data_IF_452719337842
#
_entry.id   IF_452719337842
#
_cell.length_a   1.000
_cell.length_b   1.000
_cell.length_c   1.000
_cell.angle_alpha   90.00
_cell.angle_beta   90.00
_cell.angle_gamma   90.00
#
_symmetry.space_group_name_H-M   'P 1'
#
loop_
_entity.id
_entity.type
_entity.pdbx_description
1 polymer ?
#
# COMPACT_ATOMS: atom_id res chain seq x y z
N UNK A 1 16.41 26.87 -13.21
CA UNK A 1 15.90 25.55 -14.43
C UNK A 1 15.89 24.10 -14.33
N UNK A 2 15.13 23.75 -13.56
CA UNK A 2 13.85 22.60 -13.98
C UNK A 2 14.61 21.15 -13.83
N UNK A 3 13.86 20.23 -12.69
CA UNK A 3 12.81 20.26 -12.65
C UNK A 3 12.28 20.08 -11.46
N UNK A 4 11.74 21.04 -10.44
CA UNK A 4 10.05 20.46 -10.45
C UNK A 4 9.42 19.74 -11.20
N UNK A 5 10.02 17.89 -11.38
CA UNK A 5 8.62 17.17 -11.89
C UNK A 5 7.64 18.09 -11.06
N UNK A 6 6.88 18.07 -11.91
CA UNK A 6 5.23 17.96 -11.78
C UNK A 6 5.06 16.84 -11.58
N UNK A 7 4.84 15.91 -9.76
CA UNK A 7 4.32 14.76 -9.14
C UNK A 7 2.90 15.26 -9.34
N UNK A 8 2.03 15.81 -10.77
CA UNK A 8 0.96 15.43 -10.87
C UNK A 8 0.53 13.91 -10.23
N UNK A 9 -0.07 13.44 -9.19
CA UNK A 9 -0.27 12.49 -8.51
C UNK A 9 -0.59 11.79 -9.35
N UNK A 10 0.26 10.74 -9.58
CA UNK A 10 -0.28 9.52 -10.75
C UNK A 10 -0.80 8.83 -9.99
N UNK A 11 -2.19 8.85 -11.27
CA UNK A 11 -3.55 8.02 -10.67
C UNK A 11 -3.02 6.09 -9.88
N UNK A 12 -3.07 6.77 -8.55
CA UNK A 12 -2.68 5.17 -8.15
C UNK A 12 -4.15 4.49 -7.73
N UNK A 13 -4.28 3.34 -7.94
CA UNK A 13 -5.28 2.42 -7.69
C UNK A 13 -5.93 2.41 -6.07
N UNK A 14 -4.68 1.77 -5.27
CA UNK A 14 -4.70 1.40 -4.04
C UNK A 14 -4.68 3.21 -3.09
N UNK A 15 -5.42 3.39 -2.41
CA UNK A 15 -5.57 4.41 -1.33
C UNK A 15 -4.27 4.33 -0.58
N UNK A 16 -4.15 5.37 -0.08
CA UNK A 16 -2.61 5.70 1.13
C UNK A 16 -3.28 4.55 2.11
N UNK A 17 -4.53 4.39 2.10
CA UNK A 17 -5.29 3.62 3.76
C UNK A 17 -5.07 2.00 3.51
N UNK A 18 -5.00 2.01 2.13
CA UNK A 18 -4.83 0.55 1.80
C UNK A 18 -3.26 0.00 1.96
N UNK A 19 -2.23 1.26 1.40
CA UNK A 19 -1.04 1.06 1.33
C UNK A 19 -0.14 0.84 2.78
N UNK A 20 -0.58 1.81 3.49
CA UNK A 20 -0.68 1.78 4.67
C UNK A 20 -0.48 0.15 5.53
N UNK A 21 -1.93 0.03 5.08
CA UNK A 21 -2.33 -1.21 6.21
C UNK A 21 -1.66 -2.29 5.45
N UNK A 22 -1.18 -2.60 4.41
CA UNK A 22 -0.47 -3.38 3.47
C UNK A 22 1.47 -3.87 3.97
N UNK A 23 1.97 -2.21 4.53
CA UNK A 23 3.13 -2.10 4.71
C UNK A 23 3.25 -2.56 6.22
N UNK A 24 2.19 -2.41 6.59
CA UNK A 24 2.04 -3.01 8.63
C UNK A 24 2.04 -4.64 8.36
N UNK A 25 1.01 -5.01 7.88
CA UNK A 25 1.02 -6.41 7.10
C UNK A 25 2.08 -7.07 7.09
N UNK A 26 3.14 -6.73 6.17
CA UNK A 26 4.17 -7.16 5.76
C UNK A 26 6.10 -7.42 7.25
N UNK A 27 5.50 -6.24 7.62
CA UNK A 27 6.24 -5.95 8.84
C UNK A 27 5.14 -5.37 10.52
N UNK A 28 4.67 -6.01 11.06
CA UNK A 28 4.17 -5.58 12.28
C UNK A 28 5.21 -4.65 13.21
N UNK A 29 6.30 -4.82 12.87
CA UNK A 29 7.29 -3.83 13.92
C UNK A 29 7.53 -2.43 12.86
N UNK A 30 7.14 -3.09 12.07
CA UNK A 30 7.81 -1.22 10.97
C UNK A 30 7.23 0.00 11.51
N UNK A 31 8.52 1.37 11.15
CA UNK A 31 8.68 2.39 11.84
C UNK A 31 7.59 3.13 10.98
N UNK A 32 7.19 4.26 11.44
CA UNK A 32 6.28 4.91 11.08
C UNK A 32 6.80 5.94 9.62
N UNK A 33 7.89 6.17 9.92
CA UNK A 33 8.96 6.99 9.28
C UNK A 33 9.39 6.31 7.83
N UNK A 34 9.62 4.79 7.86
CA UNK A 34 9.82 3.30 7.42
C UNK A 34 8.51 3.11 6.17
N UNK A 35 7.31 3.36 6.66
CA UNK A 35 6.18 2.92 5.98
C UNK A 35 6.23 4.47 4.99
N UNK A 36 6.35 5.69 5.71
CA UNK A 36 6.16 7.04 4.96
C UNK A 36 7.11 7.32 3.90
N UNK A 37 8.34 6.36 4.04
CA UNK A 37 8.75 6.60 2.73
C UNK A 37 8.60 5.39 2.03
N UNK A 38 8.24 4.40 1.71
CA UNK A 38 7.90 2.99 1.67
C UNK A 38 6.41 3.48 0.39
N UNK A 39 5.29 4.28 1.03
CA UNK A 39 4.43 4.61 0.81
C UNK A 39 4.16 6.06 -0.25
N UNK A 40 5.76 6.67 0.21
CA UNK A 40 5.82 8.40 -0.51
C UNK A 40 4.79 9.09 -0.25
N UNK A 41 4.29 9.53 1.08
CA UNK A 41 4.21 10.41 1.88
C UNK A 41 4.69 10.92 3.38
N UNK A 42 4.25 11.44 3.88
CA UNK A 42 4.80 12.28 4.98
C UNK A 42 4.61 11.47 6.36
N UNK A 43 5.35 12.04 7.20
CA UNK A 43 5.63 10.78 8.66
C UNK A 43 4.34 11.30 9.06
N UNK A 44 3.51 12.56 9.07
CA UNK A 44 2.77 12.88 9.96
C UNK A 44 1.03 12.06 9.07
N UNK A 45 1.07 12.38 7.64
CA UNK A 45 0.36 11.83 7.02
C UNK A 45 0.04 10.46 7.07
N UNK A 46 1.10 9.46 7.22
CA UNK A 46 1.04 8.04 8.20
C UNK A 46 0.53 8.00 9.41
N UNK A 47 0.70 8.89 10.71
CA UNK A 47 0.70 9.15 11.54
C UNK A 47 -1.17 9.52 11.93
N UNK A 48 -1.85 10.14 10.98
CA UNK A 48 -3.17 10.41 10.71
C UNK A 48 -3.71 9.22 10.24
N UNK A 49 -3.36 8.60 9.15
CA UNK A 49 -3.99 7.40 8.46
C UNK A 49 -3.34 6.02 9.35
N UNK A 50 -2.63 5.46 10.45
CA UNK A 50 -2.51 4.81 11.62
C UNK A 50 -3.80 4.93 12.75
N UNK A 51 -3.87 6.40 12.83
CA UNK A 51 -5.15 6.84 13.73
C UNK A 51 -6.25 6.24 13.31
N UNK A 52 -6.63 6.35 12.35
CA UNK A 52 -7.82 6.11 11.65
C UNK A 52 -7.83 4.58 11.24
N UNK A 53 -7.13 4.07 10.97
CA UNK A 53 -6.88 2.47 10.89
C UNK A 53 -7.28 2.15 12.51
N UNK A 54 -6.64 2.76 13.81
CA UNK A 54 -6.48 2.22 14.87
C UNK A 54 -8.17 2.74 15.47
N UNK A 55 -8.93 3.40 15.23
CA UNK A 55 -10.49 3.88 16.03
C UNK A 55 -10.79 3.64 14.85
N UNK A 56 -10.81 2.52 13.57
CA UNK A 56 -11.46 1.98 12.94
C UNK A 56 -11.76 0.23 13.16
N UNK A 57 -10.69 0.21 14.04
CA UNK A 57 -10.37 -1.47 14.83
C UNK A 57 -10.10 -2.10 13.67
N UNK A 58 -9.38 -1.66 12.36
CA UNK A 58 -8.23 -2.31 11.34
C UNK A 58 -7.12 -3.11 11.82
N UNK A 59 -6.73 -2.21 12.91
CA UNK A 59 -5.43 -2.12 13.66
C UNK A 59 -5.00 -2.08 14.99
N UNK A 60 -4.27 -2.80 15.77
CA UNK A 60 -4.26 -2.68 16.79
C UNK A 60 -2.84 -2.47 17.51
N UNK A 61 -2.79 -1.59 18.35
CA UNK A 61 -1.19 -0.97 19.17
C UNK A 61 -0.82 -1.38 20.26
N UNK A 62 0.47 -2.76 20.53
CA UNK A 62 0.80 -2.72 21.43
C UNK A 62 2.02 -2.14 22.06
N UNK A 63 2.53 -1.49 22.72
CA UNK A 63 3.97 -1.26 23.27
C UNK A 63 4.64 -2.30 23.71
N UNK A 64 5.92 -2.59 23.03
CA UNK A 64 6.64 -3.38 23.60
C UNK A 64 8.09 -3.08 23.51
N UNK A 65 8.43 -2.68 24.75
CA UNK A 65 9.36 -1.99 25.43
C UNK A 65 9.55 -0.57 24.77
N UNK A 66 10.36 -0.09 23.89
CA UNK A 66 10.21 1.35 23.42
C UNK A 66 9.74 1.36 21.97
N UNK A 67 9.12 0.07 21.57
CA UNK A 67 9.14 -0.11 20.37
C UNK A 67 7.17 -0.15 20.26
N UNK A 68 6.62 0.00 18.67
CA UNK A 68 5.28 -0.29 18.48
C UNK A 68 5.06 -1.75 18.50
N UNK A 69 4.75 -2.67 18.49
CA UNK A 69 4.08 -3.81 17.51
C UNK A 69 2.60 -3.59 16.98
N UNK A 70 2.65 -3.46 15.11
CA UNK A 70 0.74 -3.59 15.37
C UNK A 70 0.57 -4.57 15.40
N UNK A 71 -0.89 -5.12 15.34
CA UNK A 71 -1.60 -6.39 14.47
C UNK A 71 -3.11 -6.14 14.05
N UNK A 72 -3.05 -6.45 13.09
CA UNK A 72 -4.34 -6.55 11.93
C UNK A 72 -5.79 -7.48 12.13
N UNK A 73 -6.75 -6.32 12.13
CA UNK A 73 -8.18 -7.45 12.69
C UNK A 73 -8.30 -7.75 11.16
N UNK A 74 -8.21 -8.96 10.45
CA UNK A 74 -8.29 -9.52 9.31
C UNK A 74 -9.85 -9.55 9.22
N UNK A 75 -10.59 -9.81 10.44
CA UNK A 75 -12.17 -10.24 10.20
C UNK A 75 -13.00 -8.64 9.83
N UNK A 76 -12.44 -7.56 10.17
CA UNK A 76 -12.79 -6.33 10.13
C UNK A 76 -13.34 -5.70 8.31
N UNK A 77 -14.45 -5.68 8.11
CA UNK A 77 -15.30 -5.54 6.75
C UNK A 77 -14.78 -3.96 5.99
N UNK A 78 -14.35 -3.75 4.82
CA UNK A 78 -14.26 -3.10 4.04
C UNK A 78 -15.13 -1.88 4.56
N UNK A 79 -15.06 -0.48 5.00
CA UNK A 79 -16.55 0.59 5.08
C UNK A 79 -17.12 0.92 4.41
N UNK A 80 -17.12 0.44 2.68
CA UNK A 80 -18.15 1.31 1.80
C UNK A 80 -19.18 -0.17 1.59
N UNK A 81 -20.37 0.64 1.31
CA UNK A 81 -21.56 -0.70 1.38
C UNK A 81 -21.29 -1.87 0.22
N UNK A 82 -20.55 -0.99 -0.78
CA UNK A 82 -20.99 -2.10 -1.85
C UNK A 82 -19.63 -3.59 -1.35
N UNK A 83 -18.86 -3.21 -0.65
CA UNK A 83 -17.81 -3.97 -0.13
C UNK A 83 -18.00 -4.66 1.33
N UNK A 84 -19.24 -4.13 1.90
CA UNK A 84 -19.21 -4.15 3.40
C UNK A 84 -19.23 -5.62 3.83
N UNK A 85 -19.53 -6.48 3.34
CA UNK A 85 -19.57 -7.72 3.40
C UNK A 85 -18.22 -8.71 3.05
N UNK A 86 -17.30 -7.71 2.78
CA UNK A 86 -16.16 -8.60 2.39
C UNK A 86 -14.95 -8.36 3.69
N UNK A 87 -14.22 -9.25 4.08
CA UNK A 87 -13.29 -8.63 5.44
C UNK A 87 -12.44 -8.38 4.43
N UNK A 88 -11.45 -7.40 5.13
CA UNK A 88 -9.99 -7.08 4.76
C UNK A 88 -9.05 -7.90 4.16
N UNK A 89 -9.26 -8.94 5.05
CA UNK A 89 -8.29 -10.18 4.74
C UNK A 89 -8.32 -10.54 3.54
N UNK A 90 -9.20 -10.82 2.43
CA UNK A 90 -8.98 -10.84 1.15
C UNK A 90 -8.18 -10.03 0.31
N UNK A 91 -7.99 -8.60 0.70
CA UNK A 91 -6.63 -7.57 0.42
C UNK A 91 -5.62 -7.80 0.67
N UNK A 92 -5.34 -8.21 1.82
CA UNK A 92 -3.76 -8.36 2.58
C UNK A 92 -3.60 -9.65 2.00
N UNK A 93 -4.47 -11.06 2.06
CA UNK A 93 -3.59 -12.23 1.44
C UNK A 93 -3.74 -12.43 0.17
N UNK A 94 -4.48 -11.23 -0.99
CA UNK A 94 -4.22 -10.81 -2.32
C UNK A 94 -3.06 -10.21 -2.65
N UNK A 95 -2.29 -9.13 -1.20
CA UNK A 95 -1.15 -8.84 -1.70
C UNK A 95 -0.01 -9.18 -0.98
N UNK A 96 0.14 -9.78 -0.04
CA UNK A 96 1.01 -10.57 0.79
C UNK A 96 0.98 -11.73 0.81
N UNK A 97 0.19 -12.91 -0.20
CA UNK A 97 0.66 -13.87 -0.86
C UNK A 97 1.41 -14.32 -2.08
N UNK A 98 1.26 -12.62 -2.50
CA UNK A 98 1.85 -12.61 -4.21
C UNK A 98 3.36 -12.03 -4.13
N UNK A 99 3.92 -12.67 -2.91
CA UNK A 99 5.41 -12.59 -3.48
C UNK A 99 6.53 -13.46 -4.43
N UNK A 100 5.89 -14.70 -4.37
CA UNK A 100 5.36 -15.75 -5.56
C UNK A 100 4.92 -15.13 -7.17
N UNK A 101 4.40 -14.13 -7.15
CA UNK A 101 3.84 -14.12 -8.79
C UNK A 101 4.97 -13.92 -9.02
N UNK A 102 5.26 -15.18 -10.38
CA UNK A 102 6.27 -15.25 -11.40
C UNK A 102 6.19 -13.07 -11.67
N UNK A 103 7.75 -12.74 -11.85
CA UNK A 103 7.66 -11.73 -12.59
C UNK A 103 7.52 -11.78 -14.00
N UNK A 104 6.23 -10.92 -14.12
CA UNK A 104 5.76 -11.38 -15.50
C UNK A 104 6.72 -10.83 -16.12
N UNK A 105 7.39 -11.73 -17.10
CA UNK A 105 8.47 -11.28 -18.23
C UNK A 105 7.96 -10.53 -18.66
N UNK A 106 8.57 -9.00 -18.74
CA UNK A 106 8.57 -8.10 -20.00
C UNK A 106 8.15 -8.70 -21.20
N UNK A 107 7.58 -8.86 -21.81
CA UNK A 107 7.45 -9.34 -23.95
C UNK A 107 8.63 -8.21 -24.25
N UNK A 108 9.95 -8.76 -24.12
CA UNK A 108 11.04 -7.91 -24.81
C UNK A 108 10.75 -8.48 -26.59
N UNK A 109 10.11 -8.07 -27.15
CA UNK A 109 9.99 -8.54 -28.80
C UNK A 109 8.50 -7.97 -29.31
N UNK A 110 8.43 -6.64 -29.61
CA UNK A 110 7.86 -5.82 -30.67
C UNK A 110 7.89 -4.72 -31.29
N UNK A 111 9.15 -5.18 -32.14
CA UNK A 111 9.54 -3.78 -32.89
C UNK A 111 8.55 -4.29 -34.00
N UNK A 112 7.49 -2.90 -34.55
CA UNK A 112 8.05 -3.37 -35.96
C UNK A 112 8.03 -1.55 -36.36
N UNK A 113 9.37 -1.74 -37.66
CA UNK A 113 9.39 -1.54 -38.88
C UNK A 113 9.54 -0.07 -39.25
N UNK A 114 10.68 0.36 -39.69
CA UNK A 114 11.04 1.79 -40.47
C UNK A 114 9.83 2.06 -41.43
N UNK A 115 10.13 3.13 -41.47
CA UNK A 115 9.68 4.38 -42.74
C UNK A 115 10.16 3.53 -44.40
N UNK A 116 8.68 3.73 -44.97
CA UNK A 116 9.27 3.62 -46.38
C UNK A 116 8.32 5.16 -46.76
N UNK A 117 9.35 6.10 -46.96
CA UNK A 117 8.87 7.36 -47.54
C UNK A 117 9.60 7.30 -49.05
N UNK A 118 8.39 7.75 -49.97
CA UNK A 118 8.82 8.04 -51.07
C UNK A 118 9.81 9.04 -51.62
#
# INVERSE_FOLDING_TARGET
MSATEDRASSWTFLTHHARVLLEIARDPDIRLRDIAAGVGITERAVQNIVRDLLEGGYVTRDKVGRRNRYSLNLDQHFRYPTEADLPIRLLIDMFTQHDDLPRLRTVDGAQPRSSMTP
#
